data_IF_605729769739
#
_entry.id   IF_605729769739
#
_cell.length_a   1.000
_cell.length_b   1.000
_cell.length_c   1.000
_cell.angle_alpha   90.00
_cell.angle_beta   90.00
_cell.angle_gamma   90.00
#
_symmetry.space_group_name_H-M   'P 1'
#
loop_
_entity.id
_entity.type
_entity.pdbx_description
1 polymer ?
#
# COMPACT_ATOMS: atom_id res chain seq x y z
N UNK A 1 12.32 -17.09 2.26
CA UNK A 1 12.76 -15.76 1.55
C UNK A 1 12.21 -16.08 -0.09
N UNK A 2 12.55 -17.17 -0.70
CA UNK A 2 12.19 -17.79 -2.44
C UNK A 2 11.14 -17.65 -2.36
N UNK A 3 10.02 -19.00 -1.42
CA UNK A 3 8.95 -18.73 -1.37
C UNK A 3 7.59 -17.70 -1.37
N UNK A 4 8.08 -16.51 -0.59
CA UNK A 4 7.30 -15.34 -0.23
C UNK A 4 8.04 -14.11 -1.78
N UNK A 5 9.33 -14.40 -2.42
CA UNK A 5 9.44 -13.85 -3.51
C UNK A 5 8.99 -14.08 -4.62
N UNK A 6 8.55 -15.43 -4.60
CA UNK A 6 7.68 -16.01 -5.72
C UNK A 6 6.53 -15.85 -5.65
N UNK A 7 5.63 -15.51 -4.37
CA UNK A 7 4.40 -15.09 -4.44
C UNK A 7 3.78 -16.46 -5.34
N UNK A 8 4.04 -17.84 -4.87
CA UNK A 8 2.71 -18.38 -5.58
C UNK A 8 1.65 -19.23 -4.96
N UNK A 9 1.96 -19.47 -3.66
CA UNK A 9 1.07 -19.74 -2.40
C UNK A 9 0.53 -19.22 -2.06
N UNK A 10 -1.11 -19.29 -1.77
CA UNK A 10 -2.01 -17.76 -0.83
C UNK A 10 -1.25 -17.08 0.12
N UNK A 11 -0.71 -17.95 0.91
CA UNK A 11 -0.09 -17.27 2.43
C UNK A 11 1.38 -16.47 1.80
N UNK A 12 1.94 -16.24 0.42
CA UNK A 12 3.04 -15.77 0.07
C UNK A 12 2.43 -14.61 -0.74
N UNK A 13 1.27 -15.02 -1.26
CA UNK A 13 0.65 -14.07 -1.92
C UNK A 13 0.01 -12.82 -0.75
N UNK A 14 -0.75 -13.40 -0.17
CA UNK A 14 -1.26 -12.38 1.28
C UNK A 14 0.47 -11.42 2.17
N UNK A 15 1.11 -12.36 2.34
CA UNK A 15 2.15 -11.45 2.81
C UNK A 15 2.94 -10.78 1.96
N UNK A 16 2.73 -10.40 0.52
CA UNK A 16 3.66 -9.67 -0.46
C UNK A 16 2.25 -8.76 -0.61
N UNK A 17 1.12 -9.02 -0.16
CA UNK A 17 0.40 -7.73 -0.55
C UNK A 17 0.54 -7.12 0.80
N UNK A 18 0.49 -7.43 2.08
CA UNK A 18 0.84 -6.81 3.47
C UNK A 18 1.99 -6.05 3.40
N UNK A 19 3.03 -6.47 3.05
CA UNK A 19 4.15 -6.20 2.65
C UNK A 19 4.07 -4.27 2.31
N UNK A 20 3.25 -4.76 0.60
CA UNK A 20 3.00 -3.43 -0.14
C UNK A 20 2.19 -2.00 0.94
N UNK A 21 0.70 -2.99 1.49
CA UNK A 21 -0.07 -2.12 2.57
C UNK A 21 0.36 -1.44 3.39
N UNK A 22 1.68 -2.06 3.72
CA UNK A 22 2.73 -1.30 5.01
C UNK A 22 3.41 -0.50 4.19
N UNK A 23 3.85 -0.48 3.33
CA UNK A 23 4.38 0.83 2.53
C UNK A 23 3.24 2.05 2.87
N UNK A 24 2.54 1.85 1.97
CA UNK A 24 1.99 3.08 1.41
C UNK A 24 1.22 3.47 2.76
N UNK A 25 0.78 2.45 4.10
CA UNK A 25 0.27 2.96 5.49
C UNK A 25 1.91 3.52 6.14
N UNK A 26 3.11 3.65 5.99
CA UNK A 26 3.88 3.83 6.64
C UNK A 26 4.25 6.03 5.64
N UNK A 27 3.26 5.42 4.41
CA UNK A 27 3.85 6.93 3.68
C UNK A 27 2.78 7.62 4.24
N UNK A 28 1.62 7.38 4.27
CA UNK A 28 0.17 8.15 4.62
C UNK A 28 0.32 8.66 6.44
N UNK A 29 0.75 7.90 7.42
CA UNK A 29 1.47 8.21 8.48
C UNK A 29 2.61 9.38 8.59
N UNK A 30 3.58 8.61 8.04
CA UNK A 30 4.70 9.16 8.38
C UNK A 30 5.19 10.77 8.55
N UNK A 31 6.29 10.78 8.58
CA UNK A 31 6.60 12.37 8.42
C UNK A 31 7.91 12.36 7.28
N UNK A 32 7.18 12.53 5.72
CA UNK A 32 7.83 12.84 4.60
C UNK A 32 8.62 13.83 4.28
N UNK A 33 9.52 14.37 3.70
CA UNK A 33 10.28 15.05 2.63
C UNK A 33 9.11 16.08 2.49
N UNK A 34 8.98 17.36 2.57
CA UNK A 34 8.12 18.26 1.81
C UNK A 34 7.18 18.64 0.50
N UNK A 35 8.81 17.58 -1.00
CA UNK A 35 8.32 17.05 -1.45
C UNK A 35 8.22 15.86 -1.93
N UNK A 36 7.87 15.09 -1.25
CA UNK A 36 7.40 13.49 -1.26
C UNK A 36 6.21 13.25 -2.60
N UNK A 37 6.64 12.53 -3.00
CA UNK A 37 5.32 12.22 -3.86
C UNK A 37 4.51 11.18 -3.53
N UNK A 38 2.94 11.37 -3.00
CA UNK A 38 2.56 10.49 -2.44
C UNK A 38 1.55 9.74 -3.25
N UNK A 39 1.53 10.38 -4.38
CA UNK A 39 0.69 9.86 -5.71
C UNK A 39 1.39 8.53 -6.13
N UNK A 40 2.93 8.47 -5.98
CA UNK A 40 3.09 7.38 -6.30
C UNK A 40 2.41 5.78 -5.51
N UNK A 41 2.43 6.23 -4.43
CA UNK A 41 1.71 4.94 -3.92
C UNK A 41 0.58 4.69 -4.78
N UNK A 42 -0.55 5.15 -5.77
CA UNK A 42 -2.02 4.76 -6.39
C UNK A 42 -1.49 3.78 -7.23
N UNK A 43 -0.35 3.58 -8.02
CA UNK A 43 -0.02 2.64 -8.77
C UNK A 43 0.94 1.34 -7.51
N UNK A 44 1.64 1.53 -7.14
CA UNK A 44 2.80 1.08 -5.87
C UNK A 44 2.01 -0.11 -5.38
N UNK A 45 2.62 -1.59 -6.01
CA UNK A 45 2.09 -2.65 -5.60
C UNK A 45 1.16 -3.29 -5.70
N UNK A 46 -0.08 -2.60 -7.17
CA UNK A 46 -1.45 -3.17 -7.23
C UNK A 46 -1.60 -4.49 -7.78
N UNK A 47 -0.59 -4.58 -8.36
CA UNK A 47 -0.70 -6.55 -8.43
C UNK A 47 -0.51 -7.34 -7.45
N UNK A 48 0.09 -6.73 -6.12
CA UNK A 48 -0.47 -7.68 -4.98
C UNK A 48 -1.13 -7.42 -4.56
N UNK A 49 -1.88 -6.03 -4.16
CA UNK A 49 -3.22 -5.87 -3.30
C UNK A 49 -4.50 -5.83 -3.43
N UNK A 50 -4.33 -6.21 -4.97
CA UNK A 50 -5.90 -6.87 -6.16
C UNK A 50 -5.88 -8.40 -6.03
N UNK A 51 -5.09 -9.14 -5.22
CA UNK A 51 -5.21 -10.78 -5.00
C UNK A 51 -5.92 -11.23 -4.43
N UNK A 52 -6.47 -10.48 -2.91
CA UNK A 52 -7.50 -10.87 -2.34
C UNK A 52 -8.05 -10.33 -2.03
N UNK A 53 -9.42 -10.11 -1.54
CA UNK A 53 -10.70 -9.06 -1.35
C UNK A 53 -9.95 -8.63 0.20
N UNK A 54 -9.49 -8.75 1.27
CA UNK A 54 -9.19 -8.53 2.52
C UNK A 54 -7.78 -7.10 1.97
N UNK A 55 -6.96 -7.53 0.95
CA UNK A 55 -6.28 -6.89 0.56
C UNK A 55 -6.91 -5.39 -0.12
N UNK A 56 -7.72 -5.86 -1.00
CA UNK A 56 -7.94 -4.78 -2.09
C UNK A 56 -8.86 -3.81 -0.80
N UNK A 57 -9.73 -4.52 0.40
CA UNK A 57 -10.81 -3.36 0.95
C UNK A 57 -9.38 -2.16 1.63
N UNK A 58 -8.83 -2.97 2.50
CA UNK A 58 -7.11 -2.15 3.11
C UNK A 58 -6.77 -1.32 2.17
N UNK A 59 -6.92 -1.70 0.68
CA UNK A 59 -5.83 -0.86 0.01
C UNK A 59 -6.72 0.46 -0.48
N UNK A 60 -8.16 -0.05 -0.87
CA UNK A 60 -9.06 0.81 -1.11
C UNK A 60 -9.75 2.60 0.46
N UNK A 61 -8.65 1.75 1.42
CA UNK A 61 -8.59 2.94 2.43
C UNK A 61 -7.36 3.41 2.10
N UNK A 62 -6.34 3.35 1.86
CA UNK A 62 -5.26 3.63 1.97
C UNK A 62 -4.83 4.61 0.74
N UNK A 63 -5.52 4.36 -0.15
CA UNK A 63 -5.20 5.30 -1.60
C UNK A 63 -5.70 6.31 -1.72
N UNK A 64 -7.88 6.22 -0.71
CA UNK A 64 -8.21 7.56 -0.30
C UNK A 64 -7.49 8.08 1.11
N UNK A 65 -6.52 7.84 1.93
CA UNK A 65 -5.67 7.75 2.55
C UNK A 65 -4.64 8.88 1.50
N UNK A 66 -3.62 8.41 1.27
CA UNK A 66 -2.81 8.25 -0.12
C UNK A 66 -3.15 10.57 -1.20
N UNK A 67 -4.61 9.69 -1.48
CA UNK A 67 -5.38 11.30 -1.89
C UNK A 67 -5.41 12.45 -1.27
N UNK A 68 -5.92 12.35 0.23
CA UNK A 68 -5.58 13.36 1.36
C UNK A 68 -4.61 14.13 1.40
N UNK A 69 -4.00 13.43 1.94
CA UNK A 69 -2.11 13.75 1.88
C UNK A 69 -1.52 14.31 0.49
N UNK A 70 -2.36 13.60 -0.40
CA UNK A 70 -1.47 14.70 -2.05
C UNK A 70 -2.37 15.97 -2.01
N UNK A 71 -3.57 15.98 -1.32
CA UNK A 71 -4.06 17.19 -1.26
C UNK A 71 -3.74 18.38 0.05
N UNK A 72 -2.92 17.97 1.00
CA UNK A 72 -2.46 18.47 1.70
C UNK A 72 -3.55 18.40 2.97
N UNK A 73 -4.14 17.42 3.24
CA UNK A 73 -5.55 17.22 4.26
C UNK A 73 -4.86 16.42 5.30
N UNK A 74 -4.31 16.89 6.31
CA UNK A 74 -3.95 15.86 7.50
C UNK A 74 -5.07 14.56 7.45
N UNK A 75 -4.52 13.46 8.20
CA UNK A 75 -4.85 12.21 8.58
C UNK A 75 -6.13 12.52 9.45
N UNK A 76 -6.80 11.91 9.39
CA UNK A 76 -8.10 11.50 10.62
C UNK A 76 -7.42 10.89 11.97
#
# INVERSE_FOLDING_TARGET
WEEYEAARTPEAQLAKGLDKLETILQHTQGLNPADFDYRFNLDYGQAYTGSHPVLAALRSRLDRETEARARGVPPE
#
